data_IF_689634570990
#
_entry.id   IF_689634570990
#
_cell.length_a   1.000
_cell.length_b   1.000
_cell.length_c   1.000
_cell.angle_alpha   90.00
_cell.angle_beta   90.00
_cell.angle_gamma   90.00
#
_symmetry.space_group_name_H-M   'P 1'
#
loop_
_entity.id
_entity.type
_entity.pdbx_description
1 polymer ?
#
# COMPACT_ATOMS: atom_id res chain seq x y z
N UNK A 1 -22.54 -55.05 -8.68
CA UNK A 1 -22.97 -54.06 -9.03
C UNK A 1 -21.91 -53.17 -8.33
N UNK A 2 -21.19 -52.05 -9.24
CA UNK A 2 -20.16 -51.01 -8.97
C UNK A 2 -20.98 -49.79 -8.72
N UNK A 3 -20.93 -49.55 -7.45
CA UNK A 3 -20.78 -48.04 -7.06
C UNK A 3 -20.63 -47.21 -8.12
N UNK A 4 -21.38 -46.06 -7.90
CA UNK A 4 -20.62 -44.84 -9.20
C UNK A 4 -20.66 -43.88 -8.33
N UNK A 5 -19.70 -43.54 -7.74
CA UNK A 5 -19.49 -42.39 -7.10
C UNK A 5 -18.27 -41.54 -7.36
N UNK A 6 -18.10 -40.74 -7.80
CA UNK A 6 -16.88 -40.02 -8.72
C UNK A 6 -17.50 -38.85 -7.36
N UNK A 7 -15.77 -38.58 -6.50
CA UNK A 7 -15.49 -37.40 -5.83
C UNK A 7 -15.02 -36.78 -6.83
N UNK A 8 -15.44 -35.55 -7.02
CA UNK A 8 -15.04 -34.23 -8.16
C UNK A 8 -14.48 -33.15 -6.80
N UNK A 9 -13.45 -33.02 -6.44
CA UNK A 9 -12.66 -32.53 -5.61
C UNK A 9 -12.97 -30.94 -6.25
N UNK A 10 -13.09 -30.12 -5.39
CA UNK A 10 -13.45 -28.29 -5.35
C UNK A 10 -11.67 -27.83 -5.33
N UNK A 11 -10.56 -28.35 -5.34
CA UNK A 11 -9.29 -28.01 -5.03
C UNK A 11 -8.85 -27.25 -6.62
N UNK A 12 -9.34 -27.40 -7.56
CA UNK A 12 -8.56 -26.84 -9.41
C UNK A 12 -9.40 -25.42 -8.77
N UNK A 13 -10.97 -24.78 -8.38
CA UNK A 13 -11.22 -23.46 -8.77
C UNK A 13 -10.78 -22.41 -7.64
N UNK A 14 -10.59 -23.53 -6.58
CA UNK A 14 -9.41 -21.98 -5.94
C UNK A 14 -8.06 -22.21 -5.78
N UNK A 15 -7.40 -22.70 -6.22
CA UNK A 15 -6.20 -22.57 -6.79
C UNK A 15 -6.16 -21.57 -8.31
N UNK A 16 -7.03 -21.59 -9.25
CA UNK A 16 -6.90 -20.72 -10.51
C UNK A 16 -7.26 -19.37 -9.96
N UNK A 17 -7.92 -18.80 -8.98
CA UNK A 17 -8.54 -17.90 -8.73
C UNK A 17 -7.13 -17.02 -7.33
N UNK A 18 -6.56 -17.80 -6.84
CA UNK A 18 -5.14 -17.23 -6.36
C UNK A 18 -3.98 -17.07 -7.58
N UNK A 19 -4.26 -17.85 -8.39
CA UNK A 19 -3.02 -16.88 -9.60
C UNK A 19 -3.38 -16.02 -9.77
N UNK A 20 -4.76 -15.84 -10.11
CA UNK A 20 -5.00 -14.56 -10.76
C UNK A 20 -4.87 -13.65 -10.25
N UNK A 21 -5.09 -13.49 -8.56
CA UNK A 21 -5.04 -12.34 -7.69
C UNK A 21 -3.58 -11.98 -7.33
N UNK A 22 -2.52 -13.23 -7.53
CA UNK A 22 -1.28 -13.06 -7.51
C UNK A 22 -0.97 -12.49 -8.59
N UNK A 23 -1.58 -12.73 -9.76
CA UNK A 23 -0.99 -12.09 -11.24
C UNK A 23 -1.17 -10.57 -11.22
N UNK A 24 -2.98 -10.24 -11.12
CA UNK A 24 -3.36 -8.65 -10.63
C UNK A 24 -2.22 -8.11 -9.95
N UNK A 25 -1.75 -8.48 -8.50
CA UNK A 25 -0.54 -8.45 -7.83
C UNK A 25 0.50 -7.87 -8.10
N UNK A 26 0.84 -8.83 -8.76
CA UNK A 26 2.39 -8.82 -9.40
C UNK A 26 2.01 -7.17 -10.54
N UNK A 27 1.31 -7.31 -11.27
CA UNK A 27 1.06 -6.15 -12.79
C UNK A 27 0.53 -4.83 -11.95
N UNK A 28 0.09 -4.95 -10.79
CA UNK A 28 -0.31 -3.58 -9.87
C UNK A 28 1.43 -2.97 -9.30
N UNK A 29 2.05 -3.72 -9.11
CA UNK A 29 3.16 -3.72 -8.40
C UNK A 29 4.30 -2.51 -9.26
N UNK A 30 4.50 -1.33 -9.05
CA UNK A 30 5.45 -0.46 -9.68
C UNK A 30 6.70 -0.88 -8.68
N UNK A 31 6.84 -0.86 -7.97
CA UNK A 31 7.99 -0.94 -6.89
C UNK A 31 7.45 -1.21 -5.32
N UNK A 32 8.12 -2.43 -4.36
CA UNK A 32 7.49 -2.51 -2.71
C UNK A 32 8.03 -1.43 -1.75
N UNK A 33 6.84 -0.14 -1.51
CA UNK A 33 6.97 0.89 -0.66
C UNK A 33 7.80 0.39 0.77
N UNK A 34 7.94 -0.73 1.01
CA UNK A 34 8.81 -1.22 2.22
C UNK A 34 10.55 -1.23 1.48
N UNK A 35 10.84 -1.56 0.54
CA UNK A 35 11.69 -1.84 0.31
C UNK A 35 12.00 -0.96 -0.26
N UNK A 36 11.55 -0.04 -0.85
CA UNK A 36 11.86 1.86 -0.64
C UNK A 36 12.22 2.44 0.58
N UNK A 37 11.77 2.39 1.38
CA UNK A 37 11.72 2.70 3.12
C UNK A 37 13.09 2.22 3.26
N UNK A 38 13.54 0.72 3.38
CA UNK A 38 14.94 0.19 3.89
C UNK A 38 15.92 0.53 2.64
N UNK A 39 15.73 1.14 1.24
CA UNK A 39 16.82 1.73 0.52
C UNK A 39 16.72 3.08 1.21
N UNK A 40 15.79 3.93 1.34
CA UNK A 40 16.03 5.72 1.21
C UNK A 40 16.76 5.57 3.00
N UNK A 41 16.27 4.66 3.76
CA UNK A 41 17.40 4.72 5.21
C UNK A 41 18.85 4.34 5.07
N UNK A 42 18.77 2.94 4.28
CA UNK A 42 20.43 2.79 4.14
C UNK A 42 20.97 3.59 3.30
N UNK A 43 20.56 4.50 2.26
CA UNK A 43 21.15 5.07 1.21
C UNK A 43 21.14 6.60 2.05
N UNK A 44 21.17 6.96 3.02
CA UNK A 44 20.94 8.20 3.85
C UNK A 44 21.38 7.96 5.09
N UNK A 45 22.61 6.92 5.53
CA UNK A 45 22.70 6.74 6.44
C UNK A 45 22.53 5.66 7.61
N UNK A 46 21.36 5.42 7.71
CA UNK A 46 20.89 4.73 8.70
C UNK A 46 19.67 5.75 9.00
N UNK A 47 18.62 5.03 9.73
CA UNK A 47 17.63 5.68 10.73
C UNK A 47 17.59 5.80 12.25
N UNK A 48 18.13 7.01 12.28
CA UNK A 48 18.20 7.03 14.17
C UNK A 48 16.92 7.66 14.58
N UNK A 49 16.75 6.97 16.10
CA UNK A 49 16.00 7.54 16.80
C UNK A 49 15.75 8.85 17.28
N UNK A 50 16.75 8.89 17.87
CA UNK A 50 16.84 10.27 18.35
C UNK A 50 17.25 11.35 17.51
N UNK A 51 16.83 11.27 16.10
CA UNK A 51 16.30 12.52 15.32
C UNK A 51 14.82 12.63 14.96
N UNK A 52 13.80 11.75 15.35
CA UNK A 52 12.52 11.99 14.58
C UNK A 52 11.87 12.12 16.02
N UNK A 53 12.08 10.84 17.10
CA UNK A 53 11.29 10.56 18.56
C UNK A 53 10.72 11.94 18.88
N UNK A 54 11.54 13.35 18.37
CA UNK A 54 10.78 14.49 18.86
C UNK A 54 9.32 14.52 18.37
N UNK A 55 9.01 14.30 17.19
CA UNK A 55 7.95 14.56 16.48
C UNK A 55 6.99 13.77 17.39
N UNK A 56 6.63 12.35 18.16
CA UNK A 56 5.93 12.07 18.69
C UNK A 56 5.48 12.59 19.76
N UNK A 57 5.69 13.67 20.36
CA UNK A 57 5.64 14.32 21.82
C UNK A 57 5.14 15.62 20.89
N UNK A 58 4.86 16.00 19.37
CA UNK A 58 4.68 17.14 19.08
C UNK A 58 3.27 17.37 19.20
N UNK A 59 2.51 18.72 19.53
CA UNK A 59 0.98 18.57 19.87
C UNK A 59 0.32 18.36 17.80
N UNK A 60 0.76 18.94 17.03
CA UNK A 60 0.49 18.78 15.81
C UNK A 60 0.59 17.58 15.04
N UNK A 61 1.29 16.80 15.46
CA UNK A 61 1.76 15.23 15.06
C UNK A 61 0.35 14.30 15.93
N UNK A 62 0.81 14.65 16.84
CA UNK A 62 -0.64 13.76 18.26
C UNK A 62 -1.98 14.27 17.39
N UNK A 63 -2.17 15.89 17.20
CA UNK A 63 -3.24 15.77 16.75
C UNK A 63 -4.04 15.53 15.31
N UNK A 64 -2.98 15.43 14.16
CA UNK A 64 -3.11 14.81 13.08
C UNK A 64 -3.36 13.03 13.58
N UNK A 65 -2.82 12.55 14.47
CA UNK A 65 -2.87 11.14 14.48
C UNK A 65 -4.02 10.94 15.70
N UNK A 66 -4.90 11.83 16.66
CA UNK A 66 -5.75 10.97 17.64
C UNK A 66 -6.91 11.91 17.05
N UNK A 67 -7.18 13.13 16.07
CA UNK A 67 -8.19 13.77 16.22
C UNK A 67 -8.94 13.80 14.59
N UNK A 68 -9.52 14.16 13.83
CA UNK A 68 -10.42 14.76 12.39
C UNK A 68 -9.46 14.98 11.71
N UNK A 69 -8.42 15.49 12.21
CA UNK A 69 -7.18 16.35 11.32
C UNK A 69 -6.83 15.32 10.24
N UNK A 70 -6.81 15.67 8.97
CA UNK A 70 -6.77 14.85 8.03
C UNK A 70 -5.54 15.13 7.41
N UNK A 71 -4.75 15.76 7.71
CA UNK A 71 -3.63 16.11 6.81
C UNK A 71 -2.71 16.74 7.75
N UNK A 72 -1.09 15.84 7.52
CA UNK A 72 -0.05 16.53 8.35
C UNK A 72 0.64 17.45 7.13
N UNK A 73 1.19 18.44 7.40
CA UNK A 73 2.27 18.74 6.57
C UNK A 73 3.58 19.24 7.49
N UNK A 74 4.79 18.59 6.94
CA UNK A 74 5.92 18.81 7.69
C UNK A 74 6.78 19.65 6.85
N UNK A 75 7.33 20.81 6.97
CA UNK A 75 8.16 21.57 6.59
C UNK A 75 9.65 21.87 6.65
N UNK A 76 10.34 21.98 6.06
CA UNK A 76 11.19 22.41 6.84
C UNK A 76 12.78 22.51 5.32
N UNK A 77 13.71 22.34 5.83
CA UNK A 77 14.96 23.34 4.43
C UNK A 77 15.60 21.99 4.22
N UNK A 78 16.01 21.87 2.63
CA UNK A 78 17.12 20.83 2.24
C UNK A 78 17.48 20.41 3.38
N UNK A 79 17.97 18.85 3.21
CA UNK A 79 19.03 18.32 3.99
C UNK A 79 18.03 18.32 5.66
N UNK A 80 17.32 19.18 5.93
CA UNK A 80 16.65 18.39 7.32
C UNK A 80 16.09 17.41 8.05
N UNK A 81 16.56 16.38 7.38
CA UNK A 81 16.09 14.84 7.63
C UNK A 81 14.44 14.81 7.76
N UNK A 82 13.84 15.53 6.85
CA UNK A 82 12.71 15.15 6.92
C UNK A 82 12.17 13.59 6.19
N UNK A 83 13.08 13.55 5.12
CA UNK A 83 11.97 12.12 4.45
C UNK A 83 12.77 10.68 5.87
N UNK A 84 13.98 11.32 6.98
CA UNK A 84 13.90 10.02 8.02
C UNK A 84 12.91 10.92 9.35
N UNK A 85 12.24 11.54 9.03
CA UNK A 85 11.28 11.75 10.33
C UNK A 85 10.01 11.03 9.87
N UNK A 86 9.45 11.04 8.19
CA UNK A 86 8.63 10.14 7.88
C UNK A 86 8.54 8.55 8.23
N UNK A 87 10.49 8.35 7.67
CA UNK A 87 10.41 6.88 7.78
C UNK A 87 10.25 6.18 9.54
N UNK A 88 10.83 7.11 10.55
CA UNK A 88 10.48 7.38 11.90
C UNK A 88 9.07 7.11 12.24
N UNK A 89 8.28 7.88 11.77
CA UNK A 89 6.74 7.76 11.82
C UNK A 89 6.13 6.72 11.47
N UNK A 90 6.44 6.45 10.12
CA UNK A 90 5.46 5.16 9.84
C UNK A 90 6.46 4.01 10.60
N UNK A 91 7.62 4.13 11.43
CA UNK A 91 8.23 2.60 12.24
C UNK A 91 7.48 2.91 13.58
N UNK A 92 7.08 4.04 13.90
CA UNK A 92 5.65 4.00 15.02
C UNK A 92 4.59 3.68 15.08
N UNK A 93 4.06 3.77 14.01
CA UNK A 93 2.81 3.61 13.57
C UNK A 93 2.59 1.81 13.03
N UNK A 94 3.89 1.24 12.62
CA UNK A 94 3.20 0.26 11.89
C UNK A 94 2.91 -0.59 12.96
N UNK A 95 3.29 -0.75 14.24
CA UNK A 95 3.29 -1.68 15.30
C UNK A 95 1.70 -1.96 15.81
N UNK A 96 0.89 -1.05 15.50
CA UNK A 96 -0.67 -0.97 15.36
C UNK A 96 -1.18 -1.31 14.42
N UNK A 97 -0.97 -1.43 13.46
CA UNK A 97 -1.70 -1.66 12.17
C UNK A 97 -1.21 -3.24 11.51
N UNK A 98 -1.79 -3.59 10.49
CA UNK A 98 -1.58 -4.61 9.55
C UNK A 98 -0.36 -4.87 8.49
N UNK A 99 0.45 -3.53 8.82
CA UNK A 99 1.88 -3.63 8.67
C UNK A 99 2.83 -4.83 9.40
N UNK A 100 2.40 -5.14 10.57
CA UNK A 100 3.18 -5.34 11.38
C UNK A 100 2.19 -6.82 12.14
N UNK A 101 1.12 -6.24 12.85
CA UNK A 101 0.23 -7.02 13.76
C UNK A 101 -1.13 -7.59 12.12
N UNK A 102 -1.63 -8.95 11.92
CA UNK A 102 -2.49 -9.09 11.44
C UNK A 102 -3.75 -9.18 12.04
N UNK A 103 -3.46 -9.25 13.70
CA UNK A 103 -4.97 -8.92 13.84
C UNK A 103 -4.83 -7.69 14.39
N UNK A 104 -4.63 -6.74 14.12
CA UNK A 104 -4.69 -5.05 13.90
C UNK A 104 -5.88 -4.56 12.82
N UNK A 105 -6.96 -3.82 13.27
CA UNK A 105 -7.92 -3.46 12.56
C UNK A 105 -7.37 -2.16 11.79
N UNK A 106 -6.36 -1.55 11.79
CA UNK A 106 -6.00 -0.23 10.93
C UNK A 106 -4.71 -0.60 10.22
N UNK A 107 -5.19 -0.43 9.02
CA UNK A 107 -4.16 -0.33 7.92
C UNK A 107 -3.32 0.79 7.53
N UNK A 108 -2.20 0.71 6.81
CA UNK A 108 -1.06 1.61 6.74
C UNK A 108 -0.28 1.41 5.28
N UNK A 109 -0.87 2.84 4.45
CA UNK A 109 -0.26 2.43 3.27
C UNK A 109 0.77 3.98 3.45
N UNK A 110 1.78 3.83 2.52
CA UNK A 110 2.34 4.85 2.54
C UNK A 110 3.18 4.73 1.04
N UNK A 111 3.53 6.11 0.30
CA UNK A 111 4.44 5.81 -0.94
C UNK A 111 6.01 6.69 -0.88
N UNK A 112 6.79 7.21 -1.34
CA UNK A 112 7.78 7.85 -1.49
C UNK A 112 8.19 7.94 -2.61
N UNK A 113 7.84 9.59 -3.11
CA UNK A 113 8.05 10.03 -4.56
C UNK A 113 9.37 10.60 -4.53
N UNK A 114 9.77 10.03 -5.54
CA UNK A 114 11.74 9.82 -5.61
C UNK A 114 11.82 10.91 -6.90
N UNK A 115 12.32 12.46 -6.92
CA UNK A 115 11.85 12.86 -8.00
C UNK A 115 12.83 12.74 -8.83
N UNK A 116 14.13 12.09 -8.78
CA UNK A 116 15.26 11.46 -9.98
C UNK A 116 14.51 10.08 -10.53
N UNK A 117 13.42 9.54 -10.26
CA UNK A 117 12.98 8.38 -10.88
C UNK A 117 11.74 8.70 -10.82
N UNK A 118 11.55 8.42 -12.72
CA UNK A 118 10.18 8.82 -13.60
C UNK A 118 8.87 8.00 -13.34
N UNK A 119 9.77 6.64 -12.61
CA UNK A 119 8.76 5.39 -12.38
C UNK A 119 7.88 5.78 -11.27
N UNK A 120 8.42 6.32 -10.06
CA UNK A 120 8.30 6.50 -8.95
C UNK A 120 8.03 8.05 -8.32
N UNK A 121 7.56 8.90 -9.60
CA UNK A 121 7.46 10.05 -9.38
C UNK A 121 6.14 10.65 -9.72
N UNK A 122 5.00 10.02 -10.60
CA UNK A 122 3.88 10.12 -11.22
C UNK A 122 2.46 9.87 -10.23
N UNK A 123 1.23 10.34 -10.17
CA UNK A 123 0.43 10.46 -9.57
C UNK A 123 0.13 9.18 -9.87
N UNK A 124 0.19 7.97 -10.83
CA UNK A 124 -0.45 6.62 -11.22
C UNK A 124 0.93 5.91 -10.67
N UNK A 125 2.16 6.16 -10.16
CA UNK A 125 2.83 5.26 -9.65
C UNK A 125 2.54 5.41 -7.90
N UNK A 126 1.92 6.65 -7.50
CA UNK A 126 1.66 6.63 -6.21
C UNK A 126 0.57 5.75 -5.58
N UNK A 127 -0.63 5.96 -6.34
CA UNK A 127 -2.00 5.18 -6.48
C UNK A 127 -1.66 4.06 -6.40
N UNK A 128 -0.42 2.91 -7.30
CA UNK A 128 -0.41 1.65 -7.31
C UNK A 128 0.25 1.59 -6.24
N UNK A 129 1.28 2.33 -5.86
CA UNK A 129 1.80 2.08 -5.05
C UNK A 129 1.08 1.90 -3.23
N UNK A 130 0.08 3.14 -3.11
CA UNK A 130 -0.68 3.01 -1.68
C UNK A 130 -2.15 1.51 -2.35
N UNK A 131 -2.61 1.60 -2.81
CA UNK A 131 -3.37 0.05 -3.38
C UNK A 131 -2.85 -1.23 -2.97
N UNK A 132 -1.19 -1.13 -3.25
CA UNK A 132 -0.72 -2.40 -3.59
C UNK A 132 -0.57 -2.75 -2.08
N UNK A 133 -0.11 -1.78 -1.09
CA UNK A 133 0.01 -1.81 0.31
C UNK A 133 -1.13 -2.45 1.22
N UNK A 134 -2.31 -1.63 0.59
CA UNK A 134 -3.84 -1.87 1.40
C UNK A 134 -3.96 -2.96 0.89
N UNK A 135 -4.39 -3.76 -0.15
CA UNK A 135 -4.77 -4.91 -0.83
C UNK A 135 -3.69 -6.69 0.31
N UNK A 136 -2.00 -5.86 0.42
CA UNK A 136 -1.63 -6.57 0.81
C UNK A 136 -1.43 -6.82 2.02
N UNK A 137 -2.29 -6.04 2.89
CA UNK A 137 -2.60 -6.21 4.32
C UNK A 137 -4.21 -6.79 4.44
N UNK A 138 -4.83 -6.23 3.63
CA UNK A 138 -6.31 -6.95 3.40
C UNK A 138 -6.69 -7.89 1.80
N UNK A 139 -6.48 -8.94 1.64
CA UNK A 139 -6.25 -9.49 0.47
C UNK A 139 -8.11 -9.43 -0.02
N UNK A 140 -8.77 -9.09 0.89
CA UNK A 140 -10.10 -9.51 0.29
C UNK A 140 -10.71 -8.19 -0.41
N UNK A 141 -9.50 -7.05 -0.29
CA UNK A 141 -9.94 -5.97 -1.16
C UNK A 141 -9.36 -5.87 -2.93
N UNK A 142 -8.93 -6.90 -3.00
CA UNK A 142 -8.51 -7.19 -4.36
C UNK A 142 -9.61 -7.54 -5.23
N UNK A 143 -10.92 -7.88 -4.69
CA UNK A 143 -12.08 -7.93 -5.75
C UNK A 143 -12.42 -6.40 -6.24
N UNK A 144 -11.98 -5.13 -6.09
CA UNK A 144 -12.36 -4.22 -6.49
C UNK A 144 -11.05 -3.75 -7.74
N UNK A 145 -10.12 -4.57 -7.69
CA UNK A 145 -9.08 -4.27 -8.50
C UNK A 145 -9.19 -5.54 -9.43
N UNK A 146 -10.23 -6.76 -9.54
CA UNK A 146 -10.43 -7.74 -10.43
C UNK A 146 -11.61 -7.20 -11.54
N UNK A 147 -12.36 -6.88 -10.92
CA UNK A 147 -13.59 -5.96 -11.32
C UNK A 147 -12.83 -5.59 -12.51
N UNK A 148 -12.50 -4.64 -13.18
CA UNK A 148 -11.77 -4.14 -13.99
C UNK A 148 -10.45 -4.37 -14.42
N UNK A 149 -9.55 -5.21 -13.70
CA UNK A 149 -8.29 -5.97 -14.09
C UNK A 149 -8.46 -7.45 -14.89
N UNK A 150 -9.94 -7.83 -14.90
CA UNK A 150 -10.36 -9.24 -15.81
C UNK A 150 -10.43 -8.97 -16.85
N UNK A 151 -11.15 -7.66 -17.77
CA UNK A 151 -11.19 -7.35 -18.86
C UNK A 151 -9.37 -6.90 -19.57
N UNK A 152 -9.24 -6.03 -18.74
CA UNK A 152 -8.18 -5.21 -19.33
C UNK A 152 -6.68 -5.64 -18.80
N UNK A 153 -6.41 -6.63 -17.92
CA UNK A 153 -5.40 -6.78 -17.83
C UNK A 153 -4.36 -5.98 -17.09
N UNK A 154 -3.07 -6.37 -17.18
CA UNK A 154 -1.77 -5.50 -17.11
C UNK A 154 -2.08 -4.27 -17.48
N UNK A 155 -2.32 -3.70 -18.58
CA UNK A 155 -2.89 -2.23 -19.30
C UNK A 155 -3.80 -1.37 -18.71
N UNK A 156 -4.70 -2.25 -17.66
CA UNK A 156 -5.46 -0.75 -17.18
C UNK A 156 -4.48 0.02 -15.80
N UNK A 157 -2.86 -0.47 -15.89
CA UNK A 157 -2.36 0.12 -14.95
C UNK A 157 -1.47 1.26 -15.59
N UNK A 158 -1.63 0.78 -16.98
CA UNK A 158 -0.38 1.73 -17.60
C UNK A 158 -0.95 2.50 -18.75
N UNK A 159 -2.29 2.23 -19.29
CA UNK A 159 -2.47 3.22 -20.17
C UNK A 159 -3.08 4.47 -20.30
N UNK A 160 -3.45 5.33 -20.99
CA UNK A 160 -3.62 6.53 -20.86
C UNK A 160 -4.84 7.02 -20.07
N UNK A 161 -5.65 5.78 -19.53
CA UNK A 161 -6.55 6.01 -18.44
C UNK A 161 -6.12 5.36 -16.83
N UNK A 162 -4.97 5.15 -17.10
CA UNK A 162 -4.42 4.20 -15.98
C UNK A 162 -4.98 5.43 -14.78
N UNK A 163 -4.56 6.79 -14.52
CA UNK A 163 -5.14 7.48 -13.34
C UNK A 163 -6.42 7.33 -13.22
N UNK A 164 -7.06 7.58 -14.24
CA UNK A 164 -8.57 7.91 -13.90
C UNK A 164 -9.44 6.20 -13.29
N UNK A 165 -8.95 5.29 -13.72
CA UNK A 165 -9.30 3.61 -13.48
C UNK A 165 -8.76 3.29 -11.80
N UNK A 166 -7.46 3.82 -11.74
CA UNK A 166 -7.02 3.94 -10.29
C UNK A 166 -7.75 4.46 -9.43
N UNK A 167 -7.78 6.04 -9.84
CA UNK A 167 -8.47 6.92 -9.12
C UNK A 167 -9.78 6.27 -8.00
N UNK A 168 -10.33 5.40 -9.48
CA UNK A 168 -11.62 5.09 -9.34
C UNK A 168 -12.11 3.88 -8.35
N UNK A 169 -10.74 2.70 -8.50
CA UNK A 169 -10.44 1.57 -7.74
C UNK A 169 -10.05 2.31 -6.44
N UNK A 170 -8.95 2.95 -6.16
CA UNK A 170 -8.91 3.26 -4.75
C UNK A 170 -10.05 3.94 -4.03
N UNK A 171 -10.75 5.25 -4.86
CA UNK A 171 -12.01 5.59 -3.91
C UNK A 171 -12.93 4.56 -3.53
N UNK A 172 -12.93 3.46 -4.48
CA UNK A 172 -14.02 2.38 -4.20
C UNK A 172 -13.10 1.26 -2.85
N UNK A 173 -12.04 1.27 -2.86
CA UNK A 173 -11.51 1.05 -1.80
C UNK A 173 -11.49 1.49 -0.22
N UNK A 174 -11.13 3.00 -0.35
CA UNK A 174 -10.82 3.47 0.86
C UNK A 174 -12.59 3.76 1.19
N UNK A 175 -13.65 3.33 0.56
CA UNK A 175 -15.68 3.29 0.84
C UNK A 175 -15.64 1.81 1.23
N UNK A 176 -14.93 0.92 1.05
CA UNK A 176 -15.16 -0.49 1.97
C UNK A 176 -15.76 -0.74 3.15
N UNK A 177 -16.71 -1.12 3.51
CA UNK A 177 -17.28 -1.43 4.82
C UNK A 177 -16.41 -2.12 5.25
N UNK A 178 -15.57 -2.96 5.01
CA UNK A 178 -14.74 -4.01 6.23
C UNK A 178 -13.12 -3.27 6.26
N UNK A 179 -12.71 -1.66 5.51
CA UNK A 179 -12.00 -0.71 5.98
C UNK A 179 -12.41 -0.17 7.64
#
# INVERSE_FOLDING_TARGET
GACPFSISSNLSRSSDSQDKNDRCLADLRVTNPRDDKTRIEQTKGGLLKDSYCWILSNADFLRWRHDESRLLWIKGDPGKGKTMLLCGAIDELSPATRLRDKQATTLLSYFFCQAADSRINNATAVLRGLIYLLVDQQPSLISHIRDSYDHAGGKLFEDVNAWWALSDIFDRIIQDPSL
#
